data_IF_831187865359
#
_entry.id   IF_831187865359
#
_cell.length_a   1.000
_cell.length_b   1.000
_cell.length_c   1.000
_cell.angle_alpha   90.00
_cell.angle_beta   90.00
_cell.angle_gamma   90.00
#
_symmetry.space_group_name_H-M   'P 1'
#
loop_
_entity.id
_entity.type
_entity.pdbx_description
1 polymer ?
#
# COMPACT_ATOMS: atom_id res chain seq x y z
N UNK A 1 -10.26 5.03 -34.53
CA UNK A 1 -8.57 4.62 -34.30
C UNK A 1 -8.00 4.58 -32.90
N UNK A 2 -8.17 5.57 -32.10
CA UNK A 2 -7.73 5.91 -30.80
C UNK A 2 -8.45 4.55 -29.46
N UNK A 3 -9.50 4.12 -29.90
CA UNK A 3 -9.73 2.88 -28.75
C UNK A 3 -9.73 1.46 -29.39
N UNK A 4 -9.55 1.18 -30.38
CA UNK A 4 -8.91 -0.09 -31.15
C UNK A 4 -7.39 -0.44 -30.40
N UNK A 5 -6.49 0.86 -30.34
CA UNK A 5 -5.14 0.56 -29.55
C UNK A 5 -5.12 0.23 -28.38
N UNK A 6 -5.96 1.09 -27.55
CA UNK A 6 -5.86 1.30 -26.17
C UNK A 6 -6.12 -0.38 -25.66
N UNK A 7 -7.45 -0.60 -26.47
CA UNK A 7 -7.87 -2.10 -26.49
C UNK A 7 -7.02 -3.31 -26.74
N UNK A 8 -5.84 -3.16 -27.48
CA UNK A 8 -4.82 -4.56 -27.57
C UNK A 8 -4.15 -4.12 -26.81
N UNK A 9 -3.29 -2.91 -26.45
CA UNK A 9 -2.30 -2.57 -24.90
C UNK A 9 -2.78 -2.89 -23.49
N UNK A 10 -4.04 -3.22 -23.49
CA UNK A 10 -4.48 -3.84 -22.18
C UNK A 10 -4.40 -5.19 -22.10
N UNK A 11 -5.01 -6.06 -23.59
CA UNK A 11 -4.63 -7.20 -23.96
C UNK A 11 -3.75 -7.94 -23.72
N UNK A 12 -2.50 -7.19 -24.10
CA UNK A 12 -0.53 -7.21 -23.77
C UNK A 12 -0.54 -7.35 -22.69
N UNK A 13 -0.64 -6.29 -21.49
CA UNK A 13 -0.54 -5.94 -20.47
C UNK A 13 -0.95 -6.93 -19.70
N UNK A 14 -2.51 -7.91 -19.64
CA UNK A 14 -2.78 -9.02 -19.25
C UNK A 14 -1.95 -9.76 -19.40
N UNK A 15 -1.93 -10.32 -20.87
CA UNK A 15 -0.66 -11.51 -21.03
C UNK A 15 0.65 -11.74 -20.27
N UNK A 16 1.45 -10.31 -19.80
CA UNK A 16 2.55 -10.25 -19.16
C UNK A 16 2.30 -10.65 -18.06
N UNK A 17 1.47 -10.11 -17.26
CA UNK A 17 1.13 -10.52 -15.77
C UNK A 17 0.45 -12.17 -15.94
N UNK A 18 -0.26 -12.58 -16.76
CA UNK A 18 -0.58 -14.14 -16.81
C UNK A 18 0.93 -14.91 -16.93
N UNK A 19 1.81 -14.68 -17.98
CA UNK A 19 3.01 -14.95 -18.20
C UNK A 19 3.98 -15.34 -17.28
N UNK A 20 4.52 -13.98 -16.07
CA UNK A 20 4.51 -13.60 -14.66
C UNK A 20 4.06 -14.79 -13.85
N UNK A 21 3.11 -14.85 -13.40
CA UNK A 21 2.36 -15.70 -12.82
C UNK A 21 2.55 -17.45 -12.69
N UNK A 22 2.07 -17.60 -14.50
CA UNK A 22 2.86 -18.52 -14.81
C UNK A 22 4.00 -19.57 -14.24
N UNK A 23 5.17 -18.81 -14.39
CA UNK A 23 6.47 -18.94 -14.54
C UNK A 23 6.79 -18.90 -13.15
N UNK A 24 6.63 -18.00 -12.64
CA UNK A 24 6.71 -18.26 -10.80
C UNK A 24 5.95 -18.70 -10.50
N UNK A 25 4.46 -19.40 -10.51
CA UNK A 25 4.28 -20.62 -9.72
C UNK A 25 4.46 -22.12 -10.09
N UNK A 26 5.80 -22.16 -11.74
CA UNK A 26 5.81 -23.11 -11.52
C UNK A 26 7.70 -23.52 -11.53
N UNK A 27 8.47 -22.21 -11.11
CA UNK A 27 9.74 -22.19 -10.85
C UNK A 27 10.46 -22.45 -12.16
N UNK A 28 10.52 -23.77 -12.79
CA UNK A 28 10.67 -23.84 -14.64
C UNK A 28 9.40 -24.42 -15.17
N UNK A 29 9.20 -23.41 -16.26
CA UNK A 29 8.48 -24.29 -17.01
C UNK A 29 9.01 -24.39 -18.94
N UNK A 30 8.30 -25.37 -19.42
CA UNK A 30 9.04 -25.51 -20.78
C UNK A 30 7.97 -24.74 -21.69
N UNK A 31 8.37 -24.31 -23.15
CA UNK A 31 8.18 -23.29 -23.60
C UNK A 31 6.54 -23.91 -23.99
N UNK A 32 6.84 -25.09 -24.20
CA UNK A 32 5.28 -26.37 -24.70
C UNK A 32 4.31 -26.31 -23.34
N UNK A 33 4.69 -26.45 -22.60
CA UNK A 33 3.75 -26.25 -21.24
C UNK A 33 3.33 -24.97 -21.01
N UNK A 34 3.89 -23.43 -21.59
CA UNK A 34 3.46 -22.68 -21.29
C UNK A 34 2.11 -22.11 -22.65
N UNK A 35 2.10 -22.77 -23.84
CA UNK A 35 1.76 -22.90 -25.15
C UNK A 35 0.35 -23.56 -24.63
N UNK A 36 0.44 -25.12 -24.00
CA UNK A 36 -0.55 -25.51 -23.13
C UNK A 36 -1.41 -24.87 -22.21
N UNK A 37 -0.82 -24.44 -21.76
CA UNK A 37 -1.44 -23.34 -20.89
C UNK A 37 -2.03 -21.94 -20.92
N UNK A 38 -1.84 -21.88 -22.54
CA UNK A 38 -2.17 -20.13 -23.67
C UNK A 38 -3.42 -21.23 -23.99
N UNK A 39 -3.48 -22.23 -24.56
CA UNK A 39 -4.52 -22.96 -24.99
C UNK A 39 -5.75 -22.47 -24.33
N UNK A 40 -5.67 -23.49 -22.96
CA UNK A 40 -6.53 -23.08 -22.20
C UNK A 40 -7.25 -21.99 -21.28
N UNK A 41 -6.30 -20.59 -21.77
CA UNK A 41 -6.40 -19.42 -20.78
C UNK A 41 -7.49 -18.64 -21.47
N UNK A 42 -8.14 -18.40 -21.01
CA UNK A 42 -9.49 -17.26 -21.21
C UNK A 42 -8.98 -15.81 -21.84
N UNK A 43 -7.61 -15.28 -21.73
CA UNK A 43 -6.99 -14.61 -22.38
C UNK A 43 -6.61 -14.88 -23.90
N UNK A 44 -6.55 -16.11 -23.94
CA UNK A 44 -6.61 -16.80 -25.88
C UNK A 44 -7.94 -16.69 -26.48
N UNK A 45 -8.54 -15.29 -26.64
CA UNK A 45 -9.67 -14.81 -27.35
C UNK A 45 -9.92 -15.22 -28.74
N UNK A 46 -8.81 -15.23 -29.44
CA UNK A 46 -8.34 -15.71 -30.54
C UNK A 46 -8.23 -17.80 -31.13
N UNK A 47 -8.31 -18.56 -29.70
CA UNK A 47 -8.43 -18.98 -29.27
C UNK A 47 -6.81 -20.11 -30.84
N UNK A 48 -5.58 -19.19 -30.05
CA UNK A 48 -4.02 -19.23 -30.69
C UNK A 48 -3.74 -20.42 -29.90
N UNK A 49 -3.11 -21.67 -30.73
CA UNK A 49 -2.67 -23.14 -30.82
C UNK A 49 -1.34 -22.56 -29.52
N UNK A 50 -0.24 -21.83 -29.59
CA UNK A 50 0.64 -21.70 -29.20
C UNK A 50 0.87 -19.94 -29.25
N UNK A 51 1.83 -19.93 -28.65
CA UNK A 51 2.32 -17.92 -28.87
C UNK A 51 3.83 -18.25 -29.67
N UNK A 52 3.77 -17.61 -30.56
CA UNK A 52 4.82 -17.64 -31.78
C UNK A 52 6.04 -16.89 -30.97
N UNK A 53 6.95 -17.45 -31.55
CA UNK A 53 8.37 -16.97 -30.46
C UNK A 53 8.95 -16.26 -30.66
N UNK A 54 8.64 -15.13 -31.85
CA UNK A 54 8.80 -13.88 -31.78
C UNK A 54 7.97 -13.00 -30.68
N UNK A 55 6.74 -13.54 -31.03
CA UNK A 55 6.07 -12.87 -30.07
C UNK A 55 6.53 -13.13 -28.60
N UNK A 56 6.72 -14.57 -27.61
CA UNK A 56 7.22 -14.87 -27.06
C UNK A 56 8.62 -13.91 -26.40
N UNK A 57 9.26 -13.81 -27.25
CA UNK A 57 10.44 -13.16 -27.08
C UNK A 57 10.11 -11.55 -26.82
N UNK A 58 9.35 -11.01 -27.33
CA UNK A 58 8.61 -9.51 -27.48
C UNK A 58 7.88 -9.46 -26.12
N UNK A 59 7.59 -10.47 -25.63
CA UNK A 59 6.79 -10.19 -24.80
C UNK A 59 8.05 -10.19 -23.51
N UNK A 60 8.84 -10.99 -23.07
CA UNK A 60 9.87 -10.81 -22.21
C UNK A 60 10.33 -9.71 -22.21
N UNK A 61 10.59 -9.37 -23.26
CA UNK A 61 11.49 -7.76 -23.47
C UNK A 61 10.51 -6.84 -22.94
N UNK A 62 9.47 -6.82 -23.22
CA UNK A 62 8.38 -6.04 -22.56
C UNK A 62 8.03 -5.80 -21.07
N UNK A 63 8.20 -7.72 -20.78
CA UNK A 63 8.22 -7.43 -19.54
C UNK A 63 8.95 -7.24 -17.97
N UNK A 64 10.62 -7.07 -18.80
CA UNK A 64 11.71 -6.79 -18.57
C UNK A 64 11.34 -5.50 -18.42
N UNK A 65 10.84 -4.43 -19.47
CA UNK A 65 11.10 -3.22 -19.31
C UNK A 65 10.44 -2.73 -18.95
N UNK A 66 9.10 -2.97 -18.26
CA UNK A 66 7.72 -2.52 -17.51
C UNK A 66 7.46 -2.46 -16.59
N UNK A 67 7.77 -4.20 -16.38
CA UNK A 67 8.03 -4.32 -14.05
C UNK A 67 9.35 -5.08 -13.87
N UNK A 68 10.41 -4.78 -14.45
CA UNK A 68 12.20 -5.09 -14.71
C UNK A 68 12.03 -6.67 -13.71
N UNK A 69 11.11 -7.54 -14.34
CA UNK A 69 11.56 -9.13 -14.17
C UNK A 69 12.02 -9.52 -15.54
N UNK A 70 13.37 -9.87 -15.42
CA UNK A 70 13.69 -11.17 -16.14
C UNK A 70 13.71 -12.68 -16.26
N UNK A 71 12.69 -12.53 -17.39
CA UNK A 71 12.53 -14.38 -17.55
C UNK A 71 13.59 -14.49 -18.38
N UNK A 72 14.41 -15.72 -18.19
CA UNK A 72 15.64 -16.34 -18.75
C UNK A 72 15.56 -17.96 -19.01
N UNK A 73 16.21 -18.28 -19.82
CA UNK A 73 15.98 -19.78 -20.21
C UNK A 73 17.49 -20.68 -19.60
N UNK A 74 16.62 -21.84 -19.09
CA UNK A 74 17.82 -22.80 -18.54
C UNK A 74 17.44 -23.81 -19.38
N UNK A 75 18.81 -24.59 -19.75
CA UNK A 75 19.04 -25.73 -20.93
C UNK A 75 18.23 -27.11 -20.01
N UNK A 76 17.39 -27.59 -20.66
CA UNK A 76 16.82 -28.58 -19.63
C UNK A 76 15.78 -28.58 -18.69
N UNK A 77 15.78 -27.61 -18.52
CA UNK A 77 14.83 -26.74 -17.37
C UNK A 77 13.56 -26.00 -17.85
N UNK A 78 13.95 -25.23 -18.87
CA UNK A 78 12.94 -24.55 -19.50
C UNK A 78 13.24 -22.94 -18.88
N UNK A 79 11.82 -22.44 -18.92
CA UNK A 79 12.14 -20.62 -18.47
C UNK A 79 11.42 -20.58 -17.09
N UNK A 80 12.14 -19.35 -16.51
CA UNK A 80 12.57 -19.23 -14.98
C UNK A 80 12.34 -17.45 -15.30
N UNK A 81 12.07 -17.17 -13.41
CA UNK A 81 12.08 -15.62 -13.58
C UNK A 81 14.09 -15.71 -12.68
N UNK A 82 14.80 -14.65 -13.24
CA UNK A 82 16.14 -15.00 -12.52
C UNK A 82 16.54 -14.79 -11.15
N UNK A 83 15.38 -13.50 -10.87
CA UNK A 83 15.01 -12.95 -9.35
C UNK A 83 13.96 -13.26 -8.86
N UNK A 84 13.60 -14.36 -8.29
CA UNK A 84 11.56 -14.52 -7.73
C UNK A 84 11.58 -13.74 -6.41
N UNK A 85 12.67 -13.20 -5.74
CA UNK A 85 12.48 -12.48 -4.71
C UNK A 85 12.03 -11.17 -5.01
N UNK A 86 12.32 -10.51 -5.81
CA UNK A 86 11.75 -9.30 -6.76
C UNK A 86 10.59 -9.20 -7.10
N UNK A 87 9.60 -9.96 -6.70
CA UNK A 87 8.27 -10.43 -6.76
C UNK A 87 7.87 -10.62 -5.67
N UNK A 88 8.39 -10.94 -4.07
CA UNK A 88 7.98 -11.00 -2.97
C UNK A 88 8.52 -10.08 -2.18
N UNK A 89 8.89 -8.76 -2.77
CA UNK A 89 9.34 -7.72 -2.21
C UNK A 89 8.27 -6.60 -1.79
N UNK A 90 8.45 -6.03 -0.12
CA UNK A 90 7.15 -4.86 -0.90
C UNK A 90 7.84 -3.73 -1.24
N UNK A 91 6.64 -3.77 -2.65
CA UNK A 91 6.94 -2.16 -3.25
C UNK A 91 5.41 -2.36 -4.23
N UNK A 92 5.53 -1.29 -5.01
CA UNK A 92 4.04 -0.88 -5.92
C UNK A 92 4.22 -1.83 -6.88
N UNK A 93 5.27 -2.75 -7.57
CA UNK A 93 4.91 -3.67 -8.55
C UNK A 93 4.49 -4.85 -7.78
N UNK A 94 5.17 -5.30 -6.85
CA UNK A 94 4.39 -6.89 -6.41
C UNK A 94 2.54 -6.38 -6.07
N UNK A 95 2.27 -5.11 -5.71
CA UNK A 95 0.98 -4.62 -5.29
C UNK A 95 0.33 -4.89 -6.66
N UNK A 96 1.00 -4.45 -7.86
CA UNK A 96 0.24 -4.40 -9.02
C UNK A 96 0.13 -5.39 -9.76
N UNK A 97 1.19 -6.39 -9.66
CA UNK A 97 0.84 -7.79 -10.05
C UNK A 97 -0.08 -9.00 -9.54
N UNK A 98 -0.28 -8.50 -7.81
CA UNK A 98 -1.03 -9.26 -7.19
C UNK A 98 -2.57 -8.80 -7.94
N UNK A 99 -2.91 -7.32 -7.76
CA UNK A 99 -4.09 -6.65 -7.75
C UNK A 99 -4.10 -7.07 -9.60
N UNK A 100 -3.37 -6.92 -10.41
CA UNK A 100 -3.74 -7.04 -12.22
C UNK A 100 -4.25 -9.15 -12.00
N UNK A 101 -3.62 -9.53 -11.16
CA UNK A 101 -3.16 -11.51 -11.47
C UNK A 101 -5.12 -11.59 -10.42
N UNK A 102 -5.48 -10.72 -9.49
CA UNK A 102 -6.86 -11.06 -8.78
C UNK A 102 -7.96 -10.14 -9.91
N UNK A 103 -7.26 -9.40 -10.87
CA UNK A 103 -8.06 -9.00 -11.94
C UNK A 103 -8.52 -9.61 -12.84
N UNK A 104 -7.33 -10.32 -13.55
CA UNK A 104 -7.19 -11.46 -14.06
C UNK A 104 -8.39 -13.05 -13.82
N UNK A 105 -7.70 -12.93 -12.96
CA UNK A 105 -8.87 -14.36 -12.04
C UNK A 105 -10.57 -13.94 -11.85
N UNK A 106 -10.84 -12.81 -11.65
CA UNK A 106 -12.21 -12.54 -11.30
C UNK A 106 -12.80 -12.51 -12.86
N UNK A 107 -12.01 -11.77 -14.22
CA UNK A 107 -12.31 -12.05 -15.46
C UNK A 107 -12.24 -13.30 -15.63
N UNK A 108 -12.16 -14.26 -15.34
CA UNK A 108 -11.61 -15.73 -15.70
C UNK A 108 -13.34 -16.61 -15.17
N UNK A 109 -13.32 -16.28 -13.69
CA UNK A 109 -14.53 -16.73 -12.90
C UNK A 109 -15.63 -15.38 -13.19
N UNK A 110 -16.45 -14.96 -13.91
CA UNK A 110 -17.47 -14.24 -14.41
C UNK A 110 -18.43 -14.78 -13.52
N UNK A 111 -18.74 -16.25 -13.14
CA UNK A 111 -19.35 -16.91 -12.57
C UNK A 111 -19.33 -16.43 -11.10
N UNK A 112 -18.04 -16.84 -10.66
CA UNK A 112 -17.47 -16.41 -9.14
C UNK A 112 -17.69 -15.08 -8.55
N UNK A 113 -18.07 -13.85 -8.84
CA UNK A 113 -17.61 -12.56 -9.01
C UNK A 113 -18.66 -12.38 -7.86
N UNK A 114 -20.17 -12.62 -7.22
CA UNK A 114 -20.73 -13.05 -6.32
C UNK A 114 -20.13 -13.56 -5.04
N UNK A 115 -19.69 -14.23 -5.28
CA UNK A 115 -18.62 -14.97 -4.27
C UNK A 115 -17.16 -14.33 -4.02
N UNK A 116 -17.01 -13.66 -3.98
CA UNK A 116 -15.80 -12.85 -4.18
C UNK A 116 -16.16 -11.19 -4.00
N UNK A 117 -15.77 -10.76 -2.82
CA UNK A 117 -15.82 -9.20 -2.05
C UNK A 117 -14.70 -8.77 -1.59
N UNK A 118 -14.84 -7.62 -2.74
CA UNK A 118 -13.85 -6.57 -2.50
C UNK A 118 -13.96 -5.30 -1.35
N UNK A 119 -13.37 -4.97 -0.68
CA UNK A 119 -13.62 -3.59 -0.02
C UNK A 119 -13.16 -2.10 -1.29
N UNK A 120 -14.40 -1.89 -0.67
CA UNK A 120 -14.49 -0.50 -1.59
C UNK A 120 -13.49 0.38 -1.15
N UNK A 121 -12.10 0.62 -1.88
CA UNK A 121 -11.15 1.39 -1.87
C UNK A 121 -11.26 3.00 -2.37
N UNK A 122 -11.40 3.85 -1.40
CA UNK A 122 -12.14 5.33 -2.22
C UNK A 122 -10.82 5.68 -2.88
N UNK A 123 -11.37 5.99 -4.19
CA UNK A 123 -10.03 6.05 -5.39
C UNK A 123 -10.11 7.24 -5.66
N UNK A 124 -8.97 7.71 -5.20
CA UNK A 124 -8.68 8.84 -5.57
C UNK A 124 -7.62 8.70 -6.85
N UNK A 125 -7.93 8.05 -7.65
CA UNK A 125 -6.96 7.80 -8.98
C UNK A 125 -6.54 8.98 -9.66
N UNK A 126 -8.01 9.72 -9.97
CA UNK A 126 -7.50 10.85 -10.50
C UNK A 126 -6.37 11.95 -10.20
N UNK A 127 -6.38 12.07 -9.07
CA UNK A 127 -5.18 12.95 -8.42
C UNK A 127 -4.59 12.16 -8.35
N UNK A 128 -4.31 11.13 -8.00
CA UNK A 128 -2.81 10.25 -7.91
C UNK A 128 -1.75 10.26 -9.29
N UNK A 129 -2.85 10.39 -10.65
CA UNK A 129 -1.72 10.20 -11.65
C UNK A 129 -1.15 11.70 -11.94
N UNK A 130 -1.91 12.62 -11.67
CA UNK A 130 -1.55 13.95 -11.52
C UNK A 130 -0.41 14.43 -10.88
N UNK A 131 -0.37 14.27 -9.75
CA UNK A 131 0.83 14.57 -8.72
C UNK A 131 1.56 13.26 -9.20
N UNK A 132 1.71 12.00 -9.55
CA UNK A 132 3.09 11.60 -10.47
C UNK A 132 3.59 12.00 -11.60
N UNK A 133 2.55 12.43 -12.27
CA UNK A 133 3.15 13.68 -13.44
C UNK A 133 3.82 14.98 -12.79
N UNK A 134 3.14 15.66 -11.63
CA UNK A 134 4.05 16.79 -11.70
C UNK A 134 5.22 16.53 -11.05
N UNK A 135 5.46 15.48 -10.17
CA UNK A 135 6.64 14.66 -9.69
C UNK A 135 7.61 14.22 -10.44
N UNK A 136 7.27 13.88 -11.66
CA UNK A 136 8.04 13.37 -12.73
C UNK A 136 8.87 14.22 -13.72
N UNK A 137 7.66 15.74 -13.59
CA UNK A 137 8.14 16.79 -14.40
C UNK A 137 8.58 18.09 -13.37
N UNK A 138 9.48 17.45 -12.27
CA UNK A 138 10.33 18.03 -11.62
C UNK A 138 9.50 19.65 -11.52
N UNK A 139 7.91 19.38 -10.90
CA UNK A 139 7.09 20.85 -10.51
C UNK A 139 6.39 20.89 -9.50
N UNK A 140 6.11 21.80 -8.54
CA UNK A 140 5.42 22.22 -7.88
C UNK A 140 3.43 21.89 -8.58
N UNK A 141 3.00 22.10 -7.30
CA UNK A 141 1.16 21.79 -7.69
C UNK A 141 0.81 23.35 -6.94
N UNK A 142 -0.42 23.60 -7.51
CA UNK A 142 -0.89 24.64 -7.07
C UNK A 142 -2.20 23.46 -6.38
N UNK A 143 -2.92 23.10 -5.16
CA UNK A 143 -3.65 22.20 -4.10
C UNK A 143 -4.44 22.84 -4.15
N UNK A 144 -6.01 22.98 -4.71
CA UNK A 144 -7.42 23.21 -3.53
C UNK A 144 -7.83 21.98 -2.62
N UNK A 145 -8.05 22.44 -1.19
CA UNK A 145 -8.05 21.46 -0.64
C UNK A 145 -9.12 21.76 0.73
N UNK A 146 -9.57 20.83 0.80
CA UNK A 146 -10.67 20.85 2.30
C UNK A 146 -10.18 20.16 3.41
N UNK A 147 -9.75 20.68 4.54
CA UNK A 147 -9.90 19.61 5.56
C UNK A 147 -10.61 19.53 6.11
N UNK A 148 -10.71 18.79 7.52
CA UNK A 148 -11.81 18.36 8.21
C UNK A 148 -12.05 19.36 9.41
N UNK A 149 -11.03 20.02 9.82
CA UNK A 149 -11.18 21.10 10.53
C UNK A 149 -11.51 22.90 9.68
N UNK A 150 -11.53 22.82 8.61
CA UNK A 150 -12.02 23.95 7.90
C UNK A 150 -13.03 23.63 7.05
N UNK A 151 -13.79 25.09 7.44
CA UNK A 151 -15.38 25.20 6.71
C UNK A 151 -15.36 25.83 5.01
N UNK A 152 -13.95 26.42 4.76
CA UNK A 152 -14.16 26.66 3.55
C UNK A 152 -13.08 25.90 2.82
N UNK A 153 -12.62 25.48 1.51
CA UNK A 153 -11.84 25.32 0.83
C UNK A 153 -10.62 26.57 0.58
N UNK A 154 -9.54 25.69 1.07
CA UNK A 154 -8.02 26.94 0.45
C UNK A 154 -7.06 26.23 -0.51
N UNK A 155 -6.44 26.94 -1.36
CA UNK A 155 -6.01 27.29 -2.04
C UNK A 155 -4.85 27.85 -1.77
N UNK A 156 -3.51 26.61 -2.49
CA UNK A 156 -1.78 27.03 -2.03
C UNK A 156 -0.87 26.20 -3.23
N UNK A 157 0.20 26.80 -3.32
CA UNK A 157 0.99 25.89 -3.66
C UNK A 157 2.22 25.14 -2.66
N UNK A 158 2.13 24.06 -3.21
CA UNK A 158 2.83 22.89 -2.50
C UNK A 158 3.89 21.98 -3.38
N UNK A 159 5.22 21.67 -3.28
CA UNK A 159 5.82 20.88 -3.52
C UNK A 159 5.58 19.26 -2.88
N UNK A 160 5.21 18.34 -3.93
CA UNK A 160 4.68 16.70 -3.41
C UNK A 160 6.46 16.18 -3.07
N UNK A 161 6.54 15.64 -2.52
CA UNK A 161 7.82 14.92 -1.85
C UNK A 161 7.41 13.37 -1.88
N UNK A 162 6.39 12.57 -2.06
CA UNK A 162 6.11 11.76 -2.33
C UNK A 162 4.59 11.08 -1.76
N UNK A 163 4.14 9.46 -2.12
CA UNK A 163 2.98 9.34 -2.24
C UNK A 163 2.71 8.05 -1.34
N UNK A 164 2.25 7.94 -0.19
CA UNK A 164 2.02 6.59 0.99
C UNK A 164 0.56 6.14 0.87
N UNK A 165 0.45 4.74 0.59
CA UNK A 165 -0.56 4.26 1.35
C UNK A 165 -0.83 3.85 2.28
N UNK A 166 -2.18 4.71 3.08
CA UNK A 166 -2.18 3.94 4.24
C UNK A 166 -3.51 3.11 4.46
N UNK A 167 -4.04 2.73 4.91
CA UNK A 167 -5.96 1.99 5.23
C UNK A 167 -6.50 2.10 4.08
N UNK A 168 -5.91 1.58 2.94
CA UNK A 168 -6.91 2.11 1.37
C UNK A 168 -7.18 3.16 1.28
N UNK A 169 -6.22 4.46 1.55
CA UNK A 169 -6.50 6.05 1.41
C UNK A 169 -4.93 6.13 0.50
N UNK A 170 -4.61 7.11 -0.19
CA UNK A 170 -3.39 7.73 -0.73
C UNK A 170 -3.77 8.96 -0.04
N UNK A 171 -2.62 9.32 0.27
CA UNK A 171 -1.79 10.44 1.13
C UNK A 171 -0.38 11.07 0.43
N UNK A 172 -0.27 12.58 -0.02
CA UNK A 172 0.96 13.39 -0.43
C UNK A 172 1.44 13.86 0.99
N UNK A 173 3.03 13.47 0.97
CA UNK A 173 3.85 14.23 1.75
C UNK A 173 4.17 15.53 0.90
N UNK A 174 3.86 16.49 1.54
CA UNK A 174 4.57 17.51 0.70
C UNK A 174 4.93 18.76 1.80
N UNK A 175 5.79 19.56 1.07
CA UNK A 175 6.44 21.35 1.53
C UNK A 175 5.52 22.29 1.02
N UNK A 176 4.65 22.89 2.20
CA UNK A 176 4.22 24.25 1.52
C UNK A 176 5.22 25.47 1.76
N UNK A 177 5.26 26.53 0.41
CA UNK A 177 6.31 27.35 1.25
C UNK A 177 6.06 28.54 1.94
N UNK A 178 7.24 28.68 2.28
CA UNK A 178 7.07 29.95 3.80
C UNK A 178 6.02 28.67 5.10
N UNK A 179 6.36 27.46 4.86
CA UNK A 179 6.14 26.80 6.13
C UNK A 179 7.58 25.43 6.33
N UNK A 180 7.87 25.37 7.27
CA UNK A 180 9.20 24.81 7.79
C UNK A 180 9.02 23.18 7.73
N UNK A 181 7.69 22.51 8.12
CA UNK A 181 7.26 21.33 8.44
C UNK A 181 6.60 21.04 6.61
N UNK A 182 6.53 19.55 7.13
CA UNK A 182 6.28 18.88 6.21
C UNK A 182 4.60 18.18 6.53
N UNK A 183 3.78 18.01 5.22
CA UNK A 183 2.43 18.12 5.65
C UNK A 183 2.33 16.81 4.76
N UNK A 184 1.16 16.56 5.21
CA UNK A 184 0.53 14.82 4.60
C UNK A 184 -1.33 15.69 4.27
N UNK A 185 -1.10 15.03 3.18
CA UNK A 185 -2.67 15.78 2.59
C UNK A 185 -3.43 14.49 1.90
N UNK A 186 -4.23 14.14 2.30
CA UNK A 186 -5.38 13.17 1.72
C UNK A 186 -5.64 13.30 0.54
N UNK A 187 -6.17 12.28 -0.73
CA UNK A 187 -6.24 12.78 -2.28
C UNK A 187 -7.16 13.13 -1.77
N UNK A 188 -8.50 12.26 -1.15
CA UNK A 188 -9.52 12.30 -1.74
C UNK A 188 -10.77 13.09 -0.91
N UNK A 189 -9.54 14.48 -0.25
CA UNK A 189 -9.98 15.67 -0.07
C UNK A 189 -9.57 16.83 -1.07
N UNK A 190 -8.43 16.57 -1.81
CA UNK A 190 -8.50 17.04 -2.75
C UNK A 190 -9.73 17.65 -3.88
N UNK A 191 -9.89 18.82 -4.15
CA UNK A 191 -11.08 19.29 -4.85
C UNK A 191 -10.50 19.62 -6.36
N UNK A 192 -9.17 20.64 -6.18
CA UNK A 192 -8.50 20.64 -7.67
C UNK A 192 -7.26 20.59 -7.53
N UNK A 193 -6.28 20.41 -8.39
CA UNK A 193 -5.12 20.33 -8.75
C UNK A 193 -4.86 21.16 -9.94
N UNK A 194 -4.05 22.10 -9.87
CA UNK A 194 -2.97 22.60 -10.75
C UNK A 194 -1.69 22.53 -11.19
N UNK A 195 -0.79 22.45 -12.23
CA UNK A 195 0.48 22.61 -12.20
C UNK A 195 1.25 23.85 -12.22
N UNK A 196 2.13 24.25 -11.20
CA UNK A 196 2.46 25.36 -11.02
C UNK A 196 3.57 25.58 -11.92
N UNK A 197 3.91 26.66 -12.10
CA UNK A 197 5.41 26.92 -13.14
C UNK A 197 6.62 26.99 -12.49
N UNK A 198 6.35 26.90 -10.90
CA UNK A 198 7.19 26.98 -9.98
C UNK A 198 8.25 25.44 -10.06
N UNK A 199 9.75 25.29 -10.04
CA UNK A 199 9.90 23.88 -9.79
C UNK A 199 9.92 23.62 -8.99
N UNK A 200 10.07 21.56 -8.36
CA UNK A 200 10.22 21.59 -7.87
C UNK A 200 11.16 21.49 -6.98
N UNK A 201 10.74 21.68 -5.39
CA UNK A 201 11.99 21.92 -4.42
C UNK A 201 11.97 20.54 -3.75
N UNK A 202 12.87 19.17 -3.75
CA UNK A 202 12.87 18.30 -3.13
C UNK A 202 14.60 18.08 -2.91
N UNK A 203 15.04 18.25 -1.54
CA UNK A 203 15.99 17.68 -1.15
C UNK A 203 17.29 16.36 -1.63
N UNK A 204 17.86 16.23 -2.01
CA UNK A 204 18.89 15.39 -2.81
C UNK A 204 18.87 13.97 -2.33
N UNK A 205 19.25 14.42 -0.90
CA UNK A 205 18.65 13.29 -0.14
C UNK A 205 17.66 12.88 0.42
N UNK A 206 16.74 13.19 0.02
CA UNK A 206 15.25 12.41 0.73
C UNK A 206 15.14 11.13 -0.29
N UNK A 207 14.57 10.31 1.06
CA UNK A 207 14.29 9.34 0.27
C UNK A 207 12.71 8.76 1.62
N UNK A 208 11.44 8.78 0.51
CA UNK A 208 10.59 8.27 1.32
C UNK A 208 10.73 7.27 1.96
N UNK A 209 11.25 5.93 1.91
CA UNK A 209 10.70 5.00 2.91
C UNK A 209 11.94 5.03 4.60
N UNK A 210 12.88 5.93 3.92
CA UNK A 210 13.98 6.59 5.52
C UNK A 210 12.86 7.53 6.30
N UNK A 211 12.39 7.95 5.80
CA UNK A 211 11.45 9.22 6.08
C UNK A 211 10.58 8.50 6.62
N UNK A 212 9.83 7.30 6.45
CA UNK A 212 8.77 6.94 7.14
C UNK A 212 8.82 5.78 8.03
N UNK A 213 10.45 5.41 7.74
CA UNK A 213 10.58 4.18 8.52
C UNK A 213 10.47 4.46 9.94
N UNK A 214 10.52 5.52 10.63
CA UNK A 214 9.93 5.74 11.87
C UNK A 214 8.47 5.96 12.23
N UNK A 215 7.60 5.76 11.55
CA UNK A 215 6.41 5.68 11.51
C UNK A 215 5.37 4.99 11.40
N UNK A 216 4.08 4.51 12.21
CA UNK A 216 3.49 3.41 11.84
C UNK A 216 2.13 3.87 10.39
N UNK A 217 2.11 5.06 10.80
CA UNK A 217 0.99 5.32 9.80
C UNK A 217 1.44 6.25 8.88
N UNK A 218 0.49 7.61 8.58
CA UNK A 218 0.78 9.13 8.25
C UNK A 218 0.56 9.88 8.83
N UNK A 219 0.82 10.12 10.05
CA UNK A 219 1.06 11.16 11.33
C UNK A 219 2.14 11.13 11.90
N UNK A 220 3.01 11.94 10.60
CA UNK A 220 4.41 12.41 11.45
C UNK A 220 4.44 13.51 12.36
N UNK A 221 4.98 13.10 13.44
CA UNK A 221 5.49 14.02 14.54
C UNK A 221 6.36 15.24 14.23
N UNK A 222 6.15 16.43 14.43
CA UNK A 222 7.25 17.84 14.84
C UNK A 222 8.19 17.62 15.58
N UNK A 223 9.07 17.11 15.14
CA UNK A 223 10.47 17.16 16.08
C UNK A 223 10.52 16.38 17.55
N UNK A 224 10.47 15.38 16.87
CA UNK A 224 9.73 14.08 17.73
C UNK A 224 10.95 12.79 17.47
N UNK A 225 11.64 12.35 18.35
CA UNK A 225 12.47 11.16 18.13
C UNK A 225 12.27 10.13 18.07
N UNK A 226 12.31 8.54 17.43
CA UNK A 226 12.13 7.70 17.48
C UNK A 226 12.30 7.25 19.13
N UNK A 227 11.21 6.95 19.62
CA UNK A 227 11.65 6.00 20.83
C UNK A 227 11.14 4.16 21.28
N UNK A 228 12.57 3.91 22.22
CA UNK A 228 11.64 2.55 22.11
C UNK A 228 10.47 2.22 22.79
N UNK A 229 9.87 1.76 22.47
CA UNK A 229 8.12 1.08 22.84
C UNK A 229 7.70 0.09 23.53
N UNK A 230 7.90 -0.62 24.43
CA UNK A 230 7.30 -2.19 24.57
C UNK A 230 6.16 -2.27 24.93
N UNK A 231 5.56 -3.46 24.02
CA UNK A 231 3.99 -3.53 23.91
C UNK A 231 3.66 -4.81 24.49
N UNK A 232 3.09 -4.84 25.47
CA UNK A 232 2.76 -6.33 25.96
C UNK A 232 1.42 -7.07 25.40
N UNK A 233 1.52 -8.17 24.38
CA UNK A 233 -0.03 -8.97 23.64
C UNK A 233 -0.25 -9.50 24.98
N UNK A 234 -1.00 -10.57 24.45
CA UNK A 234 -1.77 -11.79 25.23
C UNK A 234 -1.09 -12.87 24.34
N UNK A 235 -1.27 -13.93 24.73
CA UNK A 235 -0.29 -15.31 24.01
C UNK A 235 -1.57 -15.17 22.45
N UNK A 236 -2.41 -15.43 22.73
CA UNK A 236 -3.11 -15.17 21.30
C UNK A 236 -2.78 -13.68 20.37
N UNK A 237 -2.65 -12.76 20.98
CA UNK A 237 -2.19 -11.31 19.77
C UNK A 237 -1.31 -11.71 18.98
N UNK A 238 -0.32 -12.05 20.69
CA UNK A 238 1.04 -12.25 20.06
C UNK A 238 1.61 -12.88 18.61
N UNK A 239 0.68 -14.11 18.59
CA UNK A 239 0.46 -14.45 17.18
C UNK A 239 0.33 -13.84 15.96
N UNK A 240 -0.45 -12.97 16.04
CA UNK A 240 -1.19 -12.08 14.66
C UNK A 240 -0.15 -11.05 14.39
N UNK A 241 0.59 -10.59 15.61
CA UNK A 241 1.88 -9.34 15.41
C UNK A 241 2.66 -10.00 14.77
N UNK A 242 3.05 -11.57 15.46
CA UNK A 242 4.16 -12.10 14.65
C UNK A 242 4.09 -12.50 13.13
N UNK A 243 2.53 -13.01 12.84
CA UNK A 243 2.26 -12.70 11.23
C UNK A 243 2.33 -11.72 10.55
N UNK A 244 1.59 -10.77 11.00
CA UNK A 244 2.00 -9.14 10.49
C UNK A 244 1.80 -8.23 11.78
N UNK A 245 3.95 -7.71 11.59
CA UNK A 245 4.30 -6.90 12.10
C UNK A 245 3.58 -5.58 12.24
N UNK A 246 3.54 -5.23 13.69
CA UNK A 246 3.20 -2.97 13.49
C UNK A 246 3.94 -2.39 12.77
N UNK A 247 5.28 -2.91 13.12
CA UNK A 247 6.62 -2.06 12.65
C UNK A 247 7.81 -3.05 12.19
N UNK A 248 8.78 -2.51 11.18
CA UNK A 248 9.40 -3.65 10.94
C UNK A 248 10.60 -3.51 12.20
N UNK A 249 10.32 -2.38 12.85
CA UNK A 249 11.39 -2.92 13.85
C UNK A 249 10.91 -3.86 14.80
N UNK A 250 9.64 -4.08 14.94
CA UNK A 250 9.38 -5.46 15.91
C UNK A 250 9.94 -6.04 16.17
N UNK A 251 10.56 -6.31 17.30
CA UNK A 251 11.63 -7.57 18.08
C UNK A 251 10.59 -8.51 19.25
N UNK A 252 11.07 -9.49 19.48
CA UNK A 252 10.14 -10.10 20.52
C UNK A 252 10.97 -10.25 21.68
N UNK A 253 10.59 -9.49 22.91
CA UNK A 253 11.91 -9.29 24.26
C UNK A 253 12.04 -10.40 25.26
N UNK A 254 10.53 -10.62 25.17
CA UNK A 254 10.13 -12.04 26.28
C UNK A 254 9.17 -12.64 25.76
N UNK A 255 8.85 -13.79 26.14
CA UNK A 255 7.84 -14.57 25.87
C UNK A 255 7.43 -15.31 26.12
N UNK A 256 6.26 -15.63 27.40
CA UNK A 256 5.84 -16.67 28.30
C UNK A 256 4.70 -17.40 27.51
N UNK A 257 3.55 -18.59 28.22
CA UNK A 257 3.01 -19.10 28.19
C UNK A 257 1.24 -18.02 27.86
N UNK A 258 1.17 -16.76 28.54
CA UNK A 258 0.35 -16.22 28.78
C UNK A 258 0.35 -14.82 28.09
N UNK A 259 1.82 -14.11 27.61
CA UNK A 259 2.14 -13.09 26.91
C UNK A 259 3.44 -13.05 26.43
N UNK A 260 3.67 -12.47 25.79
CA UNK A 260 4.91 -11.95 24.49
C UNK A 260 5.36 -10.66 25.14
N UNK A 261 6.23 -9.96 25.03
CA UNK A 261 6.75 -8.35 25.32
C UNK A 261 7.34 -8.17 23.96
N UNK A 262 7.02 -7.02 22.74
CA UNK A 262 7.43 -6.59 22.03
C UNK A 262 8.26 -5.23 22.21
N UNK A 263 9.17 -5.30 21.50
CA UNK A 263 9.90 -4.04 21.40
C UNK A 263 9.97 -3.40 20.40
N UNK A 264 10.08 -1.78 20.40
CA UNK A 264 9.99 -1.13 18.86
C UNK A 264 10.60 -0.11 18.61
N UNK A 265 11.35 0.15 17.73
CA UNK A 265 11.59 1.78 17.65
C UNK A 265 10.69 2.42 16.62
N UNK A 266 9.87 3.35 17.28
CA UNK A 266 9.00 3.88 16.85
C UNK A 266 9.08 5.40 17.21
N UNK A 267 8.19 6.16 16.81
CA UNK A 267 7.49 7.41 16.78
C UNK A 267 6.28 7.37 17.07
N UNK A 268 5.64 7.31 18.52
CA UNK A 268 4.44 7.17 18.83
C UNK A 268 3.20 8.28 18.56
N UNK A 269 2.97 7.88 17.47
CA UNK A 269 1.91 9.01 16.79
C UNK A 269 0.44 8.48 16.89
N UNK A 270 -0.52 9.30 17.04
CA UNK A 270 -2.11 8.77 17.08
C UNK A 270 -2.22 8.04 16.23
N UNK A 271 -1.92 7.47 14.99
CA UNK A 271 -2.17 6.45 14.10
C UNK A 271 -2.15 5.26 14.86
N UNK A 272 -0.79 5.06 15.92
CA UNK A 272 -0.30 4.10 16.16
C UNK A 272 -0.92 3.97 17.76
N UNK A 273 -1.64 5.12 18.36
CA UNK A 273 -2.66 5.23 19.21
C UNK A 273 -3.87 4.90 19.10
N UNK A 274 -4.12 5.18 18.01
CA UNK A 274 -5.83 4.22 17.22
C UNK A 274 -5.46 2.50 17.31
N UNK A 275 -3.72 2.42 16.33
CA UNK A 275 -4.11 0.84 16.26
C UNK A 275 -3.71 0.09 17.43
N UNK A 276 -3.43 0.77 18.63
CA UNK A 276 -3.08 -0.09 19.90
C UNK A 276 -4.63 -0.29 20.37
N UNK A 277 -5.32 0.92 20.70
CA UNK A 277 -6.57 0.45 21.23
C UNK A 277 -7.99 -0.21 20.41
N UNK A 278 -7.64 -0.12 19.21
CA UNK A 278 -8.43 -0.80 18.26
C UNK A 278 -8.12 -2.93 18.87
N UNK A 279 -6.83 -2.84 18.83
CA UNK A 279 -6.76 -4.32 19.80
C UNK A 279 -7.37 -4.97 21.05
N UNK A 280 -8.15 -3.51 21.56
CA UNK A 280 -8.70 -3.36 22.79
C UNK A 280 -7.66 -4.22 24.26
N UNK A 281 -8.04 -5.18 25.12
CA UNK A 281 -7.64 -5.48 26.17
C UNK A 281 -6.30 -6.65 25.51
N UNK A 282 -6.32 -6.93 24.12
CA UNK A 282 -4.91 -7.93 24.39
C UNK A 282 -4.16 -7.34 23.87
N UNK A 283 -3.53 -5.58 23.87
CA UNK A 283 -2.42 -5.14 24.11
C UNK A 283 -2.18 -4.00 24.59
N UNK A 284 -1.47 -4.13 25.84
CA UNK A 284 -0.98 -3.11 26.75
C UNK A 284 0.35 -2.70 25.88
N UNK A 285 0.48 -1.11 26.52
CA UNK A 285 1.66 -0.31 26.44
C UNK A 285 2.32 -0.23 27.71
N UNK A 286 3.70 -0.72 27.66
CA UNK A 286 4.10 -0.47 28.60
C UNK A 286 5.27 0.19 29.00
N UNK A 287 6.23 0.71 27.58
CA UNK A 287 6.57 2.04 27.72
C UNK A 287 6.60 2.90 25.93
N UNK A 288 6.85 4.03 26.19
CA UNK A 288 7.49 5.11 27.06
C UNK A 288 6.15 5.66 28.12
N UNK A 289 6.52 5.90 29.31
CA UNK A 289 5.28 6.24 30.10
C UNK A 289 4.61 7.52 30.20
N UNK A 290 5.13 8.17 29.19
CA UNK A 290 4.42 9.21 28.88
C UNK A 290 2.95 8.76 27.90
N UNK A 291 3.42 7.90 26.63
CA UNK A 291 2.83 7.58 25.80
C UNK A 291 1.46 6.46 26.53
N UNK A 292 1.92 5.87 27.32
CA UNK A 292 1.14 4.56 28.35
C UNK A 292 -0.06 5.72 28.48
N UNK A 293 0.48 6.93 29.57
CA UNK A 293 -0.43 7.84 30.37
C UNK A 293 -1.44 8.08 29.09
N UNK A 294 -1.38 8.39 28.01
CA UNK A 294 -1.88 9.22 27.11
C UNK A 294 -3.05 7.95 26.38
N UNK A 295 -2.82 6.58 26.24
CA UNK A 295 -3.43 5.84 25.86
C UNK A 295 -4.64 5.60 27.48
N UNK A 296 -4.08 5.59 28.51
CA UNK A 296 -4.96 5.49 30.05
C UNK A 296 -5.97 6.67 29.78
N UNK A 297 -5.58 7.61 29.38
CA UNK A 297 -6.32 8.67 29.41
C UNK A 297 -7.74 8.46 28.52
N UNK A 298 -7.24 8.36 27.34
CA UNK A 298 -8.33 8.05 26.37
C UNK A 298 -9.19 6.66 26.74
N UNK A 299 -8.79 5.47 26.94
CA UNK A 299 -9.83 5.02 27.60
C UNK A 299 -10.69 5.15 28.90
N UNK A 300 -10.07 5.86 29.56
CA UNK A 300 -11.04 6.54 30.56
C UNK A 300 -11.79 7.41 30.23
N UNK A 301 -11.50 8.11 28.92
CA UNK A 301 -12.84 8.98 27.75
C UNK A 301 -13.71 7.92 27.67
N UNK A 302 -13.19 6.96 27.11
CA UNK A 302 -14.14 6.10 26.52
C UNK A 302 -14.90 5.36 27.55
N UNK A 303 -14.33 5.11 28.55
CA UNK A 303 -14.89 4.47 29.60
C UNK A 303 -16.66 5.46 30.29
N UNK A 304 -16.17 6.61 30.72
CA UNK A 304 -17.05 7.66 30.70
C UNK A 304 -17.99 7.53 29.72
N UNK A 305 -17.69 8.01 28.19
CA UNK A 305 -18.91 8.08 27.44
C UNK A 305 -19.70 7.14 27.52
N UNK A 306 -19.14 5.64 27.77
CA UNK A 306 -20.23 4.49 27.71
C UNK A 306 -21.12 4.54 29.28
N UNK A 307 -20.51 4.97 30.72
CA UNK A 307 -21.02 5.30 31.21
C UNK A 307 -22.28 6.60 31.45
N UNK A 308 -21.82 7.56 30.97
CA UNK A 308 -22.80 8.85 30.95
C UNK A 308 -24.42 8.43 30.32
N UNK A 309 -23.93 7.40 29.13
CA UNK A 309 -24.81 7.21 28.06
C UNK A 309 -25.95 6.07 28.91
N UNK A 310 -25.45 5.55 29.47
CA UNK A 310 -26.28 4.59 30.65
C UNK A 310 -27.33 5.29 31.63
N UNK A 311 -27.07 6.30 31.74
CA UNK A 311 -27.96 7.25 32.82
C UNK A 311 -28.91 7.86 31.94
N UNK A 312 -28.70 8.63 30.79
CA UNK A 312 -29.74 9.28 29.91
C UNK A 312 -30.82 8.27 29.01
N UNK A 313 -30.60 6.80 29.05
CA UNK A 313 -31.20 6.50 27.92
C UNK A 313 -32.60 6.06 28.83
N UNK A 314 -33.45 6.21 27.72
CA UNK A 314 -35.30 6.03 28.22
C UNK A 314 -34.60 4.39 27.98
N UNK A 315 -35.62 3.90 29.28
CA UNK A 315 -36.16 2.40 28.96
C UNK A 315 -36.56 2.39 27.54
N UNK A 316 -36.56 1.79 26.61
CA UNK A 316 -36.63 1.12 25.05
C UNK A 316 -37.60 0.19 25.56
N UNK A 317 -38.62 0.51 25.38
CA UNK A 317 -40.14 -0.45 25.31
C UNK A 317 -39.94 -1.34 24.42
#
# INVERSE_FOLDING_TARGET
MRNHVCYMALNYFKRYVWLIELISRHGYISKRDIDSAWCRSSLNELRERNIPERTFHNHREAIESIFGIRIDFKRGLGYYIENPDDLDGEGIRSWLLESMSLSNLLNESADMRSRILFEKVPSSSKWLTFVVNAMREGKAITLTYKSFRNTEPYTFETHPYCLKVFRQRWYMLARTPGKEELRIYSLDRVIDIQLSDSPLILPKDFNAADFFSDYFGIIIGHNVEPSTMELKATAEQAKYLESLPLHYSQEAVETTPEYTIFRYKIVPTFDLKQEILSRGATLEVLSPEWFREEVISEIKQMMNNYQSSLSERPAIK
#
